data_IF_768691287204
#
_entry.id   IF_768691287204
#
_cell.length_a   1.000
_cell.length_b   1.000
_cell.length_c   1.000
_cell.angle_alpha   90.00
_cell.angle_beta   90.00
_cell.angle_gamma   90.00
#
_symmetry.space_group_name_H-M   'P 1'
#
loop_
_entity.id
_entity.type
_entity.pdbx_description
1 polymer ?
#
# COMPACT_ATOMS: atom_id res chain seq x y z
N UNK A 1 -19.18 -1.40 16.80
CA UNK A 1 -17.85 -0.96 16.89
C UNK A 1 -16.62 -1.80 16.77
N UNK A 2 -15.94 -1.89 15.46
CA UNK A 2 -14.65 -2.98 15.77
C UNK A 2 -13.62 -2.55 16.55
N UNK A 3 -13.29 -2.97 17.53
CA UNK A 3 -11.65 -2.34 18.51
C UNK A 3 -10.90 -2.24 17.80
N UNK A 4 -9.89 -0.89 17.49
CA UNK A 4 -9.00 -0.94 16.93
C UNK A 4 -7.94 -2.41 16.52
N UNK A 5 -7.35 -2.71 18.37
CA UNK A 5 -6.80 -4.06 18.27
C UNK A 5 -7.14 -4.79 17.94
N UNK A 6 -8.50 -4.98 17.76
CA UNK A 6 -9.16 -6.48 16.73
C UNK A 6 -8.62 -6.12 15.01
N UNK A 7 -8.91 -4.78 14.79
CA UNK A 7 -8.70 -4.55 13.34
C UNK A 7 -6.99 -5.36 13.08
N UNK A 8 -6.05 -4.80 14.18
CA UNK A 8 -5.06 -4.68 14.37
C UNK A 8 -4.30 -6.13 14.17
N UNK A 9 -4.42 -7.01 15.06
CA UNK A 9 -4.42 -8.59 15.05
C UNK A 9 -5.20 -9.15 14.50
N UNK A 10 -6.21 -8.68 12.60
CA UNK A 10 -6.41 -9.02 12.11
C UNK A 10 -5.34 -8.86 10.64
N UNK A 11 -4.89 -7.39 10.50
CA UNK A 11 -3.86 -7.67 9.87
C UNK A 11 -2.62 -8.41 10.48
N UNK A 12 -2.49 -8.69 11.47
CA UNK A 12 -0.86 -9.24 12.19
C UNK A 12 -1.48 -10.35 11.80
N UNK A 13 -2.44 -11.24 12.09
CA UNK A 13 -2.80 -12.64 10.90
C UNK A 13 -2.29 -12.92 9.77
N UNK A 14 -2.09 -12.50 8.63
CA UNK A 14 -1.72 -12.40 7.64
C UNK A 14 -0.20 -11.80 7.19
N UNK A 15 -0.05 -10.73 7.84
CA UNK A 15 1.32 -10.11 7.51
C UNK A 15 2.29 -11.45 7.89
N UNK A 16 2.36 -12.10 9.22
CA UNK A 16 3.22 -12.95 9.91
C UNK A 16 3.66 -14.35 8.64
N UNK A 17 2.47 -14.40 8.15
CA UNK A 17 2.68 -15.74 7.60
C UNK A 17 2.99 -15.02 5.94
N UNK A 18 2.78 -14.20 5.15
CA UNK A 18 3.52 -13.29 4.17
C UNK A 18 4.41 -13.27 4.51
N UNK A 19 5.28 -12.64 5.47
CA UNK A 19 6.52 -12.66 5.91
C UNK A 19 7.55 -13.92 5.18
N UNK A 20 6.81 -14.88 6.01
CA UNK A 20 7.19 -16.29 6.18
C UNK A 20 7.47 -16.92 4.63
N UNK A 21 6.64 -16.79 3.59
CA UNK A 21 6.47 -17.12 2.25
C UNK A 21 7.42 -16.58 1.95
N UNK A 22 7.56 -14.91 2.11
CA UNK A 22 8.40 -14.07 1.12
C UNK A 22 9.78 -14.33 1.32
N UNK A 23 9.77 -14.86 2.39
CA UNK A 23 11.51 -15.06 3.10
C UNK A 23 11.73 -16.48 2.36
N UNK A 24 11.44 -17.67 2.23
CA UNK A 24 11.17 -18.65 2.24
C UNK A 24 11.60 -18.79 0.20
N UNK A 25 10.80 -17.85 -0.94
CA UNK A 25 11.10 -17.36 -1.76
C UNK A 25 12.38 -16.95 -1.95
N UNK A 26 12.87 -15.94 -1.37
CA UNK A 26 14.27 -14.91 -1.21
C UNK A 26 15.22 -16.04 -1.10
N UNK A 27 15.11 -16.93 -0.25
CA UNK A 27 16.22 -17.99 0.06
C UNK A 27 16.70 -18.84 -1.32
N UNK A 28 15.07 -19.23 -1.75
CA UNK A 28 15.15 -20.22 -2.82
C UNK A 28 15.49 -19.23 -4.49
N UNK A 29 15.37 -18.15 -4.21
CA UNK A 29 15.92 -17.53 -5.56
C UNK A 29 17.54 -16.90 -4.98
N UNK A 30 17.99 -16.81 -4.17
CA UNK A 30 19.36 -16.78 -3.34
C UNK A 30 20.16 -17.96 -3.74
N UNK A 31 19.90 -18.69 -3.71
CA UNK A 31 20.29 -20.20 -3.83
C UNK A 31 20.47 -20.93 -5.24
N UNK A 32 20.15 -19.92 -6.17
CA UNK A 32 19.84 -20.08 -7.99
C UNK A 32 21.71 -19.64 -8.31
N UNK A 33 22.37 -20.52 -8.72
CA UNK A 33 23.64 -20.37 -9.47
C UNK A 33 23.18 -19.50 -10.55
N UNK A 34 23.97 -18.73 -10.85
CA UNK A 34 24.21 -17.93 -12.15
C UNK A 34 22.74 -17.31 -12.90
N UNK A 35 21.76 -16.97 -11.51
CA UNK A 35 20.70 -16.11 -11.52
C UNK A 35 20.78 -14.89 -12.82
N UNK A 36 19.61 -15.17 -13.69
CA UNK A 36 19.41 -13.89 -14.98
C UNK A 36 18.99 -12.53 -14.00
N UNK A 37 19.73 -11.29 -15.02
CA UNK A 37 19.33 -10.06 -14.10
C UNK A 37 17.63 -9.91 -13.51
N UNK A 38 17.04 -10.36 -14.10
CA UNK A 38 15.48 -10.01 -13.38
C UNK A 38 15.11 -10.97 -12.58
N UNK A 39 16.06 -12.31 -11.84
CA UNK A 39 15.75 -12.77 -11.29
C UNK A 39 16.80 -12.15 -10.08
N UNK A 40 17.66 -11.70 -10.26
CA UNK A 40 18.15 -10.64 -9.47
C UNK A 40 17.43 -8.85 -8.83
N UNK A 41 16.68 -8.78 -10.16
CA UNK A 41 15.97 -7.43 -9.66
C UNK A 41 14.30 -8.15 -8.74
N UNK A 42 13.92 -9.47 -8.89
CA UNK A 42 12.56 -9.76 -8.16
C UNK A 42 13.61 -10.28 -6.86
N UNK A 43 14.63 -10.61 -6.16
CA UNK A 43 15.27 -10.69 -5.24
C UNK A 43 14.82 -9.10 -4.55
N UNK A 44 15.91 -8.00 -5.23
CA UNK A 44 15.74 -7.13 -4.93
C UNK A 44 14.31 -6.36 -4.07
N UNK A 45 13.41 -6.61 -4.65
CA UNK A 45 11.63 -6.07 -4.74
C UNK A 45 11.25 -7.00 -3.67
N UNK A 46 11.66 -8.51 -3.71
CA UNK A 46 10.98 -9.19 -2.67
C UNK A 46 11.77 -8.50 -1.28
N UNK A 47 13.37 -8.37 -1.18
CA UNK A 47 13.39 -7.52 0.24
C UNK A 47 12.86 -6.09 0.71
N UNK A 48 12.71 -5.17 -0.30
CA UNK A 48 11.77 -4.34 -0.16
C UNK A 48 10.48 -4.51 0.50
N UNK A 49 9.21 -5.82 -0.23
CA UNK A 49 8.64 -5.97 0.20
C UNK A 49 8.48 -6.39 2.09
N UNK A 50 9.55 -7.24 2.42
CA UNK A 50 9.77 -7.65 3.21
C UNK A 50 9.45 -6.64 4.37
N UNK A 51 10.73 -5.77 3.96
CA UNK A 51 10.92 -4.82 4.77
C UNK A 51 10.07 -3.82 5.02
N UNK A 52 8.84 -3.76 3.96
CA UNK A 52 7.62 -2.80 4.31
C UNK A 52 6.81 -3.63 4.72
N UNK A 53 6.54 -5.02 4.96
CA UNK A 53 5.62 -5.67 5.88
C UNK A 53 6.07 -5.73 7.47
N UNK A 54 7.67 -5.82 7.35
CA UNK A 54 8.06 -5.92 8.68
C UNK A 54 8.20 -4.86 9.35
N UNK A 55 8.29 -3.10 8.43
CA UNK A 55 7.30 -2.14 9.36
C UNK A 55 6.01 -2.01 9.59
N UNK A 56 5.04 -2.53 8.70
CA UNK A 56 3.70 -2.35 8.74
C UNK A 56 3.33 -3.24 10.09
N UNK A 57 3.80 -4.48 10.50
CA UNK A 57 3.92 -5.35 12.02
C UNK A 57 4.88 -4.53 12.76
N UNK A 58 5.19 -3.39 12.84
CA UNK A 58 5.70 -2.67 13.62
C UNK A 58 4.86 -1.59 14.25
N UNK A 59 3.87 -1.39 13.66
CA UNK A 59 3.02 0.01 13.88
C UNK A 59 2.19 -0.03 14.52
N UNK A 60 1.58 0.70 15.82
CA UNK A 60 1.06 0.65 16.71
C UNK A 60 -0.55 0.21 16.25
N UNK A 61 -0.81 -0.53 17.00
CA UNK A 61 -2.37 -1.56 16.63
C UNK A 61 -3.28 0.06 16.75
N UNK A 62 -2.83 0.79 17.35
CA UNK A 62 -4.02 1.95 17.32
C UNK A 62 -3.86 2.53 16.33
N UNK A 63 -3.25 3.00 15.57
CA UNK A 63 -2.77 4.42 14.47
C UNK A 63 -3.62 3.31 13.43
N UNK A 64 -3.10 2.08 13.22
CA UNK A 64 -3.62 1.35 12.14
C UNK A 64 -5.03 0.67 12.33
N UNK A 65 -5.65 1.06 13.37
CA UNK A 65 -7.22 0.25 13.74
C UNK A 65 -7.76 1.65 13.75
N UNK A 66 -7.18 2.58 13.92
CA UNK A 66 -8.08 4.35 13.77
C UNK A 66 -8.68 4.58 11.96
N UNK A 67 -7.73 3.63 11.10
CA UNK A 67 -8.19 4.07 9.42
C UNK A 67 -9.23 3.34 9.40
N UNK A 68 -9.82 2.46 10.13
CA UNK A 68 -10.94 1.41 10.05
C UNK A 68 -11.04 0.36 9.36
N UNK A 69 -12.45 -0.23 9.81
CA UNK A 69 -12.15 -1.83 8.87
C UNK A 69 -12.24 -1.68 7.42
N UNK A 70 -12.73 -0.84 6.65
CA UNK A 70 -12.55 -0.97 5.55
C UNK A 70 -11.12 -0.96 4.91
N UNK A 71 -10.15 -0.06 5.31
CA UNK A 71 -8.98 -0.02 5.13
C UNK A 71 -7.99 -0.75 5.62
N UNK A 72 -8.55 -1.55 6.66
CA UNK A 72 -8.15 -2.74 7.41
C UNK A 72 -8.36 -4.35 6.41
N UNK A 73 -9.64 -4.18 5.84
CA UNK A 73 -9.84 -5.13 4.87
C UNK A 73 -9.30 -5.06 3.91
N UNK A 74 -9.16 -4.25 3.41
CA UNK A 74 -8.33 -4.01 1.83
C UNK A 74 -6.33 -4.20 2.20
N UNK A 75 -6.24 -3.67 3.26
CA UNK A 75 -4.80 -3.92 3.54
C UNK A 75 -4.35 -5.30 3.42
N UNK A 76 -5.61 -6.72 4.20
CA UNK A 76 -5.24 -7.65 4.68
C UNK A 76 -5.50 -8.35 3.25
N UNK A 77 -6.35 -8.09 2.21
CA UNK A 77 -6.66 -8.53 1.10
C UNK A 77 -5.57 -8.42 0.36
N UNK A 78 -5.05 -7.29 -0.46
CA UNK A 78 -3.66 -6.48 -0.77
C UNK A 78 -2.53 -7.77 -0.58
N UNK A 79 -2.51 -8.01 0.84
CA UNK A 79 -1.37 -9.12 1.93
C UNK A 79 -1.11 -9.83 1.25
N UNK A 80 -2.57 -10.62 0.75
CA UNK A 80 -2.78 -12.03 0.86
C UNK A 80 -2.77 -12.50 -0.59
N UNK A 81 -3.15 -11.57 -1.56
CA UNK A 81 -2.96 -11.53 -2.95
C UNK A 81 -1.37 -11.42 -3.02
N UNK A 82 -0.87 -10.75 -2.71
CA UNK A 82 0.68 -11.09 -2.76
C UNK A 82 1.32 -11.90 -2.27
N UNK A 83 0.95 -12.36 -1.42
CA UNK A 83 1.09 -13.79 -0.64
C UNK A 83 1.09 -14.93 -1.62
N UNK A 84 -0.26 -14.96 -1.91
CA UNK A 84 -0.24 -15.54 -2.90
C UNK A 84 0.49 -15.89 -3.90
N UNK A 85 0.39 -14.70 -4.86
CA UNK A 85 1.36 -14.80 -5.77
C UNK A 85 2.69 -14.91 -5.35
N UNK A 86 3.24 -14.78 -4.99
CA UNK A 86 4.74 -15.41 -4.40
C UNK A 86 4.69 -16.89 -3.86
N UNK A 87 4.08 -17.58 -3.42
CA UNK A 87 4.03 -18.46 -3.05
C UNK A 87 4.07 -19.73 -4.19
N UNK A 88 2.86 -19.03 -5.21
CA UNK A 88 2.82 -19.80 -6.83
C UNK A 88 3.98 -19.82 -7.38
N UNK A 89 4.56 -18.49 -7.69
CA UNK A 89 5.94 -18.44 -8.23
C UNK A 89 6.62 -19.05 -7.63
N UNK A 90 6.84 -19.39 -6.46
CA UNK A 90 7.76 -20.29 -5.80
C UNK A 90 7.75 -21.96 -6.02
N UNK A 91 6.40 -21.98 -6.22
CA UNK A 91 6.09 -23.43 -6.89
C UNK A 91 6.28 -23.36 -8.01
N UNK A 92 6.35 -23.05 -8.95
CA UNK A 92 6.72 -22.60 -10.46
C UNK A 92 8.34 -23.29 -10.21
N UNK A 93 8.88 -21.78 -9.69
CA UNK A 93 10.54 -21.51 -9.53
C UNK A 93 11.08 -23.02 -9.35
N UNK A 94 10.64 -24.00 -8.34
CA UNK A 94 10.72 -25.57 -7.83
C UNK A 94 10.85 -26.36 -8.70
N UNK A 95 9.63 -25.44 -9.52
CA UNK A 95 9.61 -27.06 -11.00
C UNK A 95 10.07 -26.63 -11.93
N UNK A 96 10.63 -25.72 -11.90
CA UNK A 96 11.59 -25.01 -13.37
C UNK A 96 12.99 -25.57 -12.88
N UNK A 97 13.23 -25.64 -11.73
CA UNK A 97 14.76 -25.80 -10.79
C UNK A 97 15.15 -27.42 -10.71
N UNK A 98 14.20 -28.73 -10.75
CA UNK A 98 13.82 -29.55 -9.68
C UNK A 98 14.63 -30.93 -10.68
N UNK A 99 15.54 -30.60 -11.48
CA UNK A 99 16.12 -32.08 -12.54
C UNK A 99 17.93 -31.08 -12.14
N UNK A 100 18.01 -29.90 -11.61
CA UNK A 100 19.39 -30.02 -11.03
C UNK A 100 20.03 -30.69 -10.17
N UNK A 101 20.74 -31.98 -10.71
CA UNK A 101 21.72 -32.47 -10.17
C UNK A 101 23.08 -31.88 -9.06
N UNK A 102 22.77 -32.10 -7.83
CA UNK A 102 23.64 -31.30 -7.39
C UNK A 102 23.05 -30.34 -6.05
N UNK A 103 23.91 -30.63 -4.97
CA UNK A 103 23.46 -29.65 -3.50
C UNK A 103 22.48 -28.11 -3.84
N UNK A 104 22.43 -27.29 -5.29
CA UNK A 104 22.01 -25.97 -5.14
C UNK A 104 21.71 -26.16 -6.63
N UNK A 105 20.46 -25.18 -6.37
CA UNK A 105 19.55 -25.39 -7.60
C UNK A 105 20.22 -24.50 -8.88
N UNK A 106 20.06 -25.16 -9.84
CA UNK A 106 20.75 -24.67 -11.55
C UNK A 106 19.43 -24.08 -12.29
N UNK A 107 19.84 -22.96 -12.62
CA UNK A 107 19.02 -22.06 -13.70
C UNK A 107 18.84 -22.17 -15.40
N UNK A 108 20.08 -23.54 -15.80
CA UNK A 108 20.74 -24.20 -16.35
C UNK A 108 19.98 -24.51 -17.48
N UNK A 109 19.17 -25.45 -17.02
CA UNK A 109 18.99 -27.05 -17.67
C UNK A 109 17.36 -26.65 -18.58
N UNK A 110 16.84 -25.42 -19.29
CA UNK A 110 15.51 -25.28 -19.53
C UNK A 110 15.82 -24.21 -20.46
N UNK A 111 17.07 -24.22 -21.34
CA UNK A 111 16.69 -22.80 -22.22
C UNK A 111 15.55 -23.04 -23.86
N UNK A 112 14.44 -23.42 -23.86
CA UNK A 112 13.45 -23.24 -24.43
C UNK A 112 12.25 -23.03 -23.80
N UNK A 113 12.24 -22.18 -22.80
CA UNK A 113 10.94 -21.72 -21.94
C UNK A 113 11.10 -20.14 -21.50
N UNK A 114 12.22 -19.32 -22.19
CA UNK A 114 12.66 -17.82 -22.17
C UNK A 114 11.51 -16.56 -22.26
N UNK A 115 10.72 -17.07 -22.80
CA UNK A 115 9.62 -15.81 -22.97
C UNK A 115 8.80 -15.87 -21.49
N UNK A 116 8.11 -16.99 -21.54
CA UNK A 116 7.10 -17.28 -20.76
C UNK A 116 7.77 -17.29 -19.09
N UNK A 117 8.62 -17.69 -18.58
CA UNK A 117 9.51 -17.28 -17.15
C UNK A 117 9.74 -15.81 -17.69
N UNK A 118 9.91 -14.73 -18.50
CA UNK A 118 10.16 -13.98 -18.44
C UNK A 118 9.12 -13.02 -18.62
N UNK A 119 7.81 -13.28 -18.83
CA UNK A 119 5.93 -12.63 -18.44
C UNK A 119 5.90 -12.95 -16.99
N UNK A 120 6.37 -14.50 -16.55
CA UNK A 120 5.80 -14.07 -15.22
C UNK A 120 6.85 -13.80 -14.07
N UNK A 121 8.11 -13.68 -14.75
CA UNK A 121 8.66 -12.96 -13.38
C UNK A 121 8.21 -11.73 -13.66
N UNK A 122 8.14 -10.71 -14.95
CA UNK A 122 7.93 -9.19 -14.71
C UNK A 122 6.32 -9.53 -14.07
N UNK A 123 5.70 -10.35 -14.50
CA UNK A 123 4.29 -9.78 -13.54
C UNK A 123 4.37 -10.27 -12.25
N UNK A 124 5.22 -11.10 -11.41
CA UNK A 124 5.39 -10.92 -10.27
C UNK A 124 6.15 -9.81 -9.67
N UNK A 125 7.27 -9.43 -10.40
CA UNK A 125 7.85 -8.16 -9.93
C UNK A 125 6.88 -6.98 -10.27
N UNK A 126 5.81 -6.67 -11.13
CA UNK A 126 4.54 -5.56 -11.03
C UNK A 126 4.01 -5.43 -10.05
N UNK A 127 3.36 -7.35 -9.30
CA UNK A 127 2.72 -7.06 -8.42
C UNK A 127 3.26 -6.82 -6.73
N UNK A 128 4.65 -7.22 -6.94
CA UNK A 128 5.29 -6.84 -5.67
C UNK A 128 5.84 -5.35 -5.53
N UNK A 129 5.85 -5.16 -6.36
CA UNK A 129 6.31 -3.46 -6.17
C UNK A 129 5.07 -2.36 -5.99
N UNK A 130 3.83 -2.84 -6.87
CA UNK A 130 3.22 -2.16 -6.49
C UNK A 130 2.51 -2.34 -4.45
N UNK A 131 2.90 -3.68 -4.35
CA UNK A 131 2.19 -4.16 -3.27
C UNK A 131 3.32 -3.02 -2.41
N UNK A 132 4.81 -3.26 -2.23
CA UNK A 132 5.50 -2.65 -1.48
C UNK A 132 4.75 -1.28 -1.35
N UNK A 133 4.63 -0.49 -2.38
CA UNK A 133 4.09 0.91 -2.79
C UNK A 133 2.83 0.72 -1.68
N UNK A 134 1.71 0.28 -1.87
CA UNK A 134 0.81 0.16 -1.24
C UNK A 134 0.77 0.08 0.55
N UNK A 135 2.12 -0.98 0.91
CA UNK A 135 2.01 -1.37 2.07
C UNK A 135 2.44 -0.10 2.99
N UNK A 136 3.70 0.50 1.79
CA UNK A 136 4.32 1.89 2.49
C UNK A 136 3.45 3.17 2.49
N UNK A 137 2.62 3.05 1.67
CA UNK A 137 1.34 4.10 1.42
C UNK A 137 0.48 4.13 2.68
N UNK A 138 0.02 2.80 3.25
CA UNK A 138 -0.60 2.47 4.31
C UNK A 138 0.16 2.51 5.30
N UNK A 139 1.45 3.18 5.85
CA UNK A 139 1.89 3.21 6.31
C UNK A 139 1.79 4.52 7.22
N UNK A 140 2.27 5.32 5.95
CA UNK A 140 2.56 6.57 5.92
C UNK A 140 1.16 7.47 6.27
N UNK A 141 0.05 6.59 5.60
CA UNK A 141 -1.26 7.19 5.91
C UNK A 141 -1.74 7.04 7.31
N UNK A 142 -1.25 5.74 8.06
CA UNK A 142 -1.30 5.42 9.35
C UNK A 142 -0.87 6.70 10.53
N UNK A 143 0.24 6.63 10.50
CA UNK A 143 0.78 7.67 10.69
C UNK A 143 0.67 9.13 10.52
N UNK A 144 0.19 9.04 9.88
CA UNK A 144 0.04 10.86 9.54
C UNK A 144 -1.71 11.34 10.23
N UNK A 145 -2.63 10.10 9.88
CA UNK A 145 -3.84 10.11 10.72
C UNK A 145 -3.77 9.99 12.01
N UNK A 146 -2.44 8.95 12.68
CA UNK A 146 -2.83 9.78 14.29
C UNK A 146 -2.05 11.00 14.50
N UNK A 147 -1.14 11.41 13.31
CA UNK A 147 -0.77 12.81 14.21
C UNK A 147 -1.70 13.46 13.82
N UNK A 148 -2.62 13.73 13.16
CA UNK A 148 -3.60 14.42 13.04
C UNK A 148 -4.69 14.44 14.43
N UNK A 149 -4.67 13.15 15.03
CA UNK A 149 -5.25 13.16 16.16
C UNK A 149 -4.88 13.17 17.42
N UNK A 150 -3.27 13.25 17.55
CA UNK A 150 -3.15 13.54 18.49
C UNK A 150 -2.34 14.67 18.77
N UNK A 151 -2.05 15.57 17.65
CA UNK A 151 -1.65 16.91 17.92
C UNK A 151 -2.48 17.94 17.08
N UNK A 152 -1.81 19.61 17.29
CA UNK A 152 -2.92 20.63 17.01
C UNK A 152 -2.01 20.49 15.29
N UNK A 153 -3.26 20.42 14.71
CA UNK A 153 -2.58 20.85 13.06
C UNK A 153 -1.74 21.69 12.72
N UNK A 154 -0.78 21.36 12.74
CA UNK A 154 0.81 22.18 12.26
C UNK A 154 0.60 22.30 10.62
N UNK A 155 1.37 23.82 9.75
CA UNK A 155 0.75 23.67 8.59
C UNK A 155 2.45 23.06 7.90
N UNK A 156 3.19 22.48 8.44
CA UNK A 156 3.87 21.16 8.10
C UNK A 156 2.90 19.71 7.66
N UNK A 157 2.24 19.80 8.85
CA UNK A 157 1.48 18.17 9.04
C UNK A 157 0.26 18.55 7.54
N UNK A 158 -0.51 19.33 7.37
CA UNK A 158 -1.20 20.44 6.46
C UNK A 158 -0.28 20.16 5.53
N UNK A 159 0.58 20.43 5.00
CA UNK A 159 1.84 19.98 4.49
C UNK A 159 1.58 18.46 3.78
N UNK A 160 1.97 18.13 4.56
CA UNK A 160 2.57 16.48 4.58
C UNK A 160 1.00 15.91 4.13
N UNK A 161 0.03 15.97 4.43
CA UNK A 161 -1.40 16.14 4.19
C UNK A 161 -1.71 16.19 3.11
N UNK A 162 -1.45 17.16 1.93
CA UNK A 162 -1.73 17.73 0.55
C UNK A 162 -0.91 16.75 -0.55
N UNK A 163 0.63 16.61 0.08
CA UNK A 163 1.44 15.81 -0.46
C UNK A 163 1.76 14.74 -0.36
N UNK A 164 0.26 14.34 0.55
CA UNK A 164 0.06 12.36 0.43
C UNK A 164 -1.29 11.86 0.11
N UNK A 165 -1.92 13.10 -0.48
CA UNK A 165 -3.58 12.88 -1.11
C UNK A 165 -2.79 13.13 -2.74
N UNK A 166 -1.89 14.06 -3.15
CA UNK A 166 -1.49 13.92 -4.75
C UNK A 166 -1.03 12.76 -4.78
N UNK A 167 0.02 12.21 -3.99
CA UNK A 167 0.77 10.58 -4.16
C UNK A 167 -0.17 9.89 -4.42
N UNK A 168 -0.99 9.35 -3.15
CA UNK A 168 -2.25 8.08 -3.33
C UNK A 168 -3.37 8.80 -4.90
N UNK A 169 -3.77 9.98 -4.71
CA UNK A 169 -4.60 10.03 -5.82
C UNK A 169 -3.27 9.65 -8.05
N UNK A 170 -2.16 9.85 -7.57
CA UNK A 170 -1.20 9.46 -9.01
C UNK A 170 -0.89 8.28 -8.91
N UNK A 171 -0.81 7.30 -7.28
CA UNK A 171 -1.03 5.66 -7.14
C UNK A 171 -2.06 5.34 -7.60
N UNK A 172 -3.06 5.89 -6.80
CA UNK A 172 -4.10 4.98 -7.89
C UNK A 172 -4.95 5.10 -9.54
N UNK A 173 -4.36 6.42 -9.76
CA UNK A 173 -4.75 6.65 -11.37
C UNK A 173 -3.27 5.65 -11.97
N UNK A 174 -2.02 5.55 -11.60
CA UNK A 174 -1.13 4.50 -12.40
C UNK A 174 -1.57 3.11 -12.07
N UNK A 175 -2.17 2.73 -11.24
CA UNK A 175 -2.76 1.19 -10.87
C UNK A 175 -3.92 1.35 -11.78
N UNK A 176 -4.56 1.86 -11.73
CA UNK A 176 -5.93 2.14 -13.03
C UNK A 176 -5.74 1.96 -14.62
N UNK A 177 -4.76 2.73 -15.13
CA UNK A 177 -4.02 2.64 -16.50
C UNK A 177 -3.03 1.17 -16.31
N UNK A 178 -2.51 0.61 -15.11
CA UNK A 178 -2.19 -0.33 -15.95
C UNK A 178 -3.02 -1.29 -15.79
N UNK A 179 -4.17 -1.26 -15.06
CA UNK A 179 -5.04 -2.62 -15.10
C UNK A 179 -6.01 -2.30 -16.65
N UNK A 180 -6.09 -0.95 -17.40
CA UNK A 180 -6.73 -1.10 -18.62
C UNK A 180 -5.53 -1.46 -19.53
N UNK A 181 -4.36 -1.41 -19.62
CA UNK A 181 -2.97 -1.75 -20.43
C UNK A 181 -3.24 -3.76 -20.72
N UNK A 182 -3.71 -4.23 -18.85
CA UNK A 182 -3.50 -5.76 -19.03
C UNK A 182 -4.81 -6.03 -19.68
N UNK A 183 -5.75 -5.43 -19.29
CA UNK A 183 -7.23 -5.77 -19.50
C UNK A 183 -7.54 -5.69 -21.26
N UNK A 184 -6.63 -4.66 -21.92
CA UNK A 184 -6.43 -4.69 -23.71
C UNK A 184 -5.93 -5.85 -23.68
N UNK A 185 -4.53 -6.68 -23.08
CA UNK A 185 -3.85 -7.41 -23.51
C UNK A 185 -4.79 -8.53 -23.51
N UNK A 186 -5.59 -8.91 -22.63
CA UNK A 186 -5.95 -9.91 -22.58
C UNK A 186 -7.43 -10.56 -23.42
N UNK A 187 -7.77 -8.70 -23.94
CA UNK A 187 -8.82 -8.82 -24.86
C UNK A 187 -7.81 -9.19 -26.15
N UNK A 188 -6.97 -8.89 -26.31
CA UNK A 188 -6.75 -9.17 -27.94
C UNK A 188 -5.90 -10.55 -28.09
N UNK A 189 -5.21 -11.04 -26.93
CA UNK A 189 -5.27 -12.42 -26.63
C UNK A 189 -6.55 -13.75 -26.75
N UNK A 190 -7.85 -12.83 -26.37
CA UNK A 190 -8.87 -13.88 -26.45
C UNK A 190 -9.55 -13.75 -28.08
N UNK A 191 -9.15 -12.63 -28.90
CA UNK A 191 -9.65 -12.89 -30.01
C UNK A 191 -8.85 -13.76 -31.09
N UNK A 192 -7.36 -14.09 -30.98
CA UNK A 192 -6.50 -14.90 -31.05
C UNK A 192 -6.75 -16.45 -30.75
N UNK A 193 -7.34 -16.63 -31.28
CA UNK A 193 -7.88 -18.55 -30.76
C UNK A 193 -7.26 -19.65 -30.42
N UNK A 194 -5.22 -19.33 -30.40
CA UNK A 194 -4.55 -20.30 -30.55
C UNK A 194 -3.35 -19.77 -29.71
N UNK A 195 -3.52 -18.95 -28.60
CA UNK A 195 -2.55 -19.21 -27.32
C UNK A 195 -2.88 -19.38 -26.31
N UNK A 196 -2.32 -20.37 -25.81
CA UNK A 196 -2.47 -21.28 -24.59
C UNK A 196 -3.33 -21.16 -23.74
N UNK A 197 -4.27 -21.23 -22.92
CA UNK A 197 -4.80 -21.02 -21.41
C UNK A 197 -3.93 -20.25 -20.68
N UNK A 198 -2.81 -20.66 -20.76
CA UNK A 198 -1.75 -20.66 -19.76
C UNK A 198 -1.05 -19.25 -19.79
N UNK A 199 -1.48 -18.15 -20.82
CA UNK A 199 -0.40 -16.89 -21.08
C UNK A 199 -1.42 -15.70 -20.02
N UNK A 200 -2.71 -16.23 -19.88
CA UNK A 200 -4.06 -15.11 -19.69
C UNK A 200 -3.59 -15.21 -18.02
N UNK A 201 -3.23 -16.41 -17.68
CA UNK A 201 -3.71 -16.55 -15.82
C UNK A 201 -2.97 -15.78 -15.45
N UNK A 202 -1.69 -15.07 -15.68
CA UNK A 202 -1.11 -14.54 -14.71
C UNK A 202 -1.43 -12.65 -15.07
N UNK A 203 -2.10 -12.52 -16.29
CA UNK A 203 -2.67 -11.43 -16.55
C UNK A 203 -3.78 -11.39 -15.82
N UNK A 204 -4.45 -11.91 -15.67
CA UNK A 204 -5.84 -12.25 -15.02
C UNK A 204 -5.67 -11.79 -13.59
N UNK A 205 -4.75 -12.66 -12.52
CA UNK A 205 -3.91 -12.35 -11.53
C UNK A 205 -3.62 -11.11 -11.08
N UNK A 206 -3.50 -10.84 -12.13
CA UNK A 206 -1.92 -9.02 -11.92
C UNK A 206 -2.99 -7.97 -12.61
N UNK A 207 -4.38 -8.17 -12.65
CA UNK A 207 -5.47 -7.34 -12.81
C UNK A 207 -6.44 -7.35 -11.48
N UNK A 208 -6.56 -8.64 -11.07
CA UNK A 208 -7.21 -8.76 -10.04
C UNK A 208 -6.63 -8.16 -8.72
N UNK A 209 -5.38 -8.18 -8.76
CA UNK A 209 -4.19 -7.32 -7.82
C UNK A 209 -4.14 -6.23 -8.10
N UNK A 210 -4.28 -5.68 -9.19
CA UNK A 210 -4.44 -4.13 -9.09
C UNK A 210 -5.71 -3.64 -9.38
N UNK A 211 -6.88 -4.17 -9.06
CA UNK A 211 -7.83 -4.09 -8.96
C UNK A 211 -8.31 -3.59 -7.33
N UNK A 212 -7.93 -4.78 -6.35
CA UNK A 212 -7.86 -4.54 -4.74
C UNK A 212 -6.49 -3.56 -4.63
N UNK A 213 -5.65 -3.20 -5.41
CA UNK A 213 -4.43 -2.01 -5.37
C UNK A 213 -5.15 -0.77 -5.09
N UNK A 214 -5.95 -0.48 -6.40
CA UNK A 214 -6.47 0.45 -6.40
C UNK A 214 -7.81 0.82 -5.14
N UNK A 215 -8.33 -0.51 -4.84
CA UNK A 215 -9.16 0.48 -4.37
C UNK A 215 -8.59 0.74 -2.57
N UNK A 216 -7.56 -0.10 -2.11
CA UNK A 216 -6.77 0.14 -1.09
C UNK A 216 -6.51 1.78 -1.25
N UNK A 217 -6.10 2.21 -2.13
CA UNK A 217 -5.58 3.72 -2.43
C UNK A 217 -6.18 4.61 -2.55
N UNK A 218 -7.50 4.33 -3.02
CA UNK A 218 -8.73 5.11 -2.65
C UNK A 218 -9.51 5.29 -1.29
N UNK A 219 -9.49 4.22 -0.44
CA UNK A 219 -9.98 4.13 0.61
C UNK A 219 -8.73 5.07 1.35
N UNK A 220 -7.65 5.08 1.15
CA UNK A 220 -6.78 5.85 2.13
C UNK A 220 -7.10 7.33 1.74
N UNK A 221 -6.84 7.19 0.26
CA UNK A 221 -7.35 8.71 0.41
C UNK A 221 -8.70 9.49 1.26
N UNK A 222 -9.54 8.57 1.08
CA UNK A 222 -11.00 8.66 1.42
C UNK A 222 -11.11 9.34 2.98
N UNK A 223 -10.34 8.53 3.68
CA UNK A 223 -9.54 8.67 5.03
C UNK A 223 -8.36 10.17 5.61
N UNK A 224 -7.76 9.99 4.54
CA UNK A 224 -7.03 11.56 4.73
C UNK A 224 -8.06 12.91 4.55
N UNK A 225 -8.72 12.64 3.69
CA UNK A 225 -10.22 13.46 3.32
C UNK A 225 -10.94 13.96 4.86
N UNK A 226 -11.60 12.47 5.22
CA UNK A 226 -11.95 12.64 6.18
C UNK A 226 -11.44 13.65 7.42
N UNK A 227 -9.93 12.53 7.92
CA UNK A 227 -9.22 13.93 8.69
C UNK A 227 -9.40 15.21 8.13
N UNK A 228 -9.32 15.97 7.06
CA UNK A 228 -9.10 16.86 6.91
C UNK A 228 -10.10 17.95 7.15
N UNK A 229 -11.33 17.20 7.20
CA UNK A 229 -12.75 18.03 7.38
C UNK A 229 -13.17 18.35 8.77
N UNK A 230 -12.67 16.76 9.27
CA UNK A 230 -13.46 16.84 10.83
C UNK A 230 -12.73 18.21 12.07
N UNK A 231 -11.63 18.31 11.99
CA UNK A 231 -11.03 19.49 12.41
C UNK A 231 -10.53 20.89 12.11
N UNK A 232 -12.53 21.06 11.66
CA UNK A 232 -12.57 22.66 12.25
C UNK A 232 -12.11 23.09 13.32
N UNK A 233 -11.06 24.05 13.74
CA UNK A 233 -10.79 24.80 14.97
C UNK A 233 -12.09 24.88 16.01
N UNK A 234 -11.72 24.87 17.00
CA UNK A 234 -13.21 24.87 17.67
C UNK A 234 -13.51 26.13 17.68
N UNK A 235 -14.31 27.19 17.26
CA UNK A 235 -14.74 28.79 16.97
C UNK A 235 -15.10 29.09 18.59
N UNK A 236 -14.03 29.49 19.27
CA UNK A 236 -14.16 29.38 21.09
C UNK A 236 -15.23 31.14 20.56
N UNK A 237 -16.38 31.03 20.80
CA UNK A 237 -17.51 31.86 20.44
C UNK A 237 -17.54 32.72 21.80
N UNK A 238 -16.04 33.71 22.88
CA UNK A 238 -16.52 34.22 23.81
C UNK A 238 -17.48 35.94 24.00
N UNK A 239 -18.93 35.09 24.26
CA UNK A 239 -19.92 36.38 23.99
C UNK A 239 -19.43 36.88 25.67
N UNK A 240 -19.06 38.49 25.56
CA UNK A 240 -18.22 39.65 26.94
C UNK A 240 -20.13 39.99 27.18
N UNK A 241 -20.81 39.97 28.02
CA UNK A 241 -22.11 40.45 28.93
C UNK A 241 -21.72 42.13 28.46
N UNK A 242 -23.10 42.47 28.52
CA UNK A 242 -22.82 44.04 28.48
C UNK A 242 -22.27 44.89 29.78
N UNK A 243 -21.56 44.32 30.58
CA UNK A 243 -21.01 45.45 31.46
C UNK A 243 -19.52 44.69 31.91
N UNK A 244 -19.20 44.31 31.22
CA UNK A 244 -17.43 43.99 30.93
C UNK A 244 -16.44 45.05 29.90
N UNK A 245 -15.94 45.64 30.99
CA UNK A 245 -15.00 46.44 30.28
C UNK A 245 -13.33 46.00 30.32
N UNK A 246 -12.79 45.26 28.89
CA UNK A 246 -11.15 44.94 28.83
C UNK A 246 -10.75 44.36 28.03
N UNK A 247 -9.76 44.04 27.68
CA UNK A 247 -9.71 43.10 26.65
C UNK A 247 -7.99 42.21 27.42
N UNK A 248 -8.86 40.65 27.35
CA UNK A 248 -8.41 39.68 27.70
C UNK A 248 -7.43 38.84 26.86
N UNK A 249 -6.52 39.20 26.78
CA UNK A 249 -5.65 38.84 25.29
C UNK A 249 -5.12 36.86 25.75
N UNK A 250 -5.19 36.13 25.70
CA UNK A 250 -5.16 34.97 25.87
C UNK A 250 -4.34 34.53 24.79
N UNK A 251 -3.26 33.61 24.80
CA UNK A 251 -2.09 33.12 23.44
C UNK A 251 -3.29 32.22 22.55
N UNK A 252 -3.48 33.16 21.60
CA UNK A 252 -3.44 32.53 20.10
C UNK A 252 -2.57 32.71 19.08
N UNK A 253 -2.41 31.41 18.61
CA UNK A 253 -1.24 31.05 17.26
C UNK A 253 -1.76 31.13 16.03
N UNK A 254 -3.13 31.63 15.83
CA UNK A 254 -3.90 31.71 14.65
C UNK A 254 -4.25 32.71 14.05
N UNK A 255 -4.24 33.37 13.44
CA UNK A 255 -4.73 34.41 12.30
C UNK A 255 -5.96 34.67 12.69
N UNK A 256 -6.58 36.11 13.38
CA UNK A 256 -7.68 36.58 13.83
C UNK A 256 -8.31 37.49 12.64
N UNK A 257 -9.30 37.02 12.41
CA UNK A 257 -10.37 38.12 11.28
C UNK A 257 -11.60 38.56 12.03
N UNK A 258 -11.54 39.57 11.68
CA UNK A 258 -12.94 40.36 11.80
C UNK A 258 -13.23 41.14 13.42
N UNK A 259 -11.91 41.24 13.64
CA UNK A 259 -12.04 42.51 15.38
C UNK A 259 -12.69 43.60 15.08
N UNK A 260 -13.58 43.94 15.38
CA UNK A 260 -14.36 45.48 14.98
C UNK A 260 -14.22 46.18 16.42
N UNK A 261 -13.52 47.11 16.48
CA UNK A 261 -13.41 47.58 18.04
C UNK A 261 -14.79 48.99 18.00
N UNK A 262 -15.77 48.72 18.87
CA UNK A 262 -16.64 49.22 18.94
C UNK A 262 -16.20 50.78 19.53
N UNK A 263 -16.25 51.95 18.52
CA UNK A 263 -16.02 53.17 19.16
C UNK A 263 -17.36 53.66 20.11
N UNK A 264 -17.56 53.95 21.30
CA UNK A 264 -18.43 54.46 21.34
C UNK A 264 -18.04 56.25 21.48
N UNK A 265 -18.83 57.14 21.00
CA UNK A 265 -18.71 58.26 20.79
C UNK A 265 -18.43 59.47 22.28
#
# INVERSE_FOLDING_TARGET
MVEPLSLAANIAGVVIPALHGMRLLLRDLQDIKDAPKNVKDLENELFLVDRSLSSLQAIEPEDIGSLGSEVTDNVRSTIEICSAACDKFRTDLQQWTRHSGGEKLSWRDRSNIGFWKQAHIKSIQSQLQNCQVNITSVISTATLYSSLQHTQITEEIRKALLVKEDELKAASQTAGQQRELVNSQLQTLSIQDSEPQETAKPLEEEKEYLAASQELLRELLKKLQEASTSQTPPVVNVTFGSQNSGLQMGTNNGTMNGLVFGGKG
#
